data_IF_235049565490
#
_entry.id   IF_235049565490
#
_cell.length_a   1.000
_cell.length_b   1.000
_cell.length_c   1.000
_cell.angle_alpha   90.00
_cell.angle_beta   90.00
_cell.angle_gamma   90.00
#
_symmetry.space_group_name_H-M   'P 1'
#
loop_
_entity.id
_entity.type
_entity.pdbx_description
1 polymer ?
#
# COMPACT_ATOMS: atom_id res chain seq x y z
N UNK A 1 -16.93 18.97 22.35
CA UNK A 1 -16.21 17.89 21.72
C UNK A 1 -17.20 17.30 20.36
N UNK A 2 -16.65 16.10 19.66
CA UNK A 2 -17.44 15.01 18.80
C UNK A 2 -16.19 14.97 17.57
N UNK A 3 -17.19 14.02 16.91
CA UNK A 3 -16.59 13.71 15.44
C UNK A 3 -16.92 14.53 14.58
N UNK A 4 -16.52 15.01 14.01
CA UNK A 4 -16.62 15.61 12.52
C UNK A 4 -16.08 15.08 11.09
N UNK A 5 -17.25 14.60 10.15
CA UNK A 5 -17.01 13.63 9.13
C UNK A 5 -16.81 15.04 7.84
N UNK A 6 -15.83 15.90 7.86
CA UNK A 6 -15.92 16.78 6.92
C UNK A 6 -14.66 17.33 6.50
N UNK A 7 -14.28 17.97 5.01
CA UNK A 7 -13.22 18.68 4.72
C UNK A 7 -13.37 19.95 5.25
N UNK A 8 -12.10 20.80 6.28
CA UNK A 8 -12.13 21.87 6.85
C UNK A 8 -10.92 22.45 5.76
N UNK A 9 -11.49 23.29 5.64
CA UNK A 9 -10.65 24.25 4.41
C UNK A 9 -10.27 25.57 5.25
N UNK A 10 -8.94 25.91 5.53
CA UNK A 10 -8.72 27.06 5.82
C UNK A 10 -8.10 28.45 5.10
N UNK A 11 -8.24 29.20 4.80
CA UNK A 11 -7.67 29.92 3.87
C UNK A 11 -8.10 31.57 4.44
N UNK A 12 -7.04 32.19 4.06
CA UNK A 12 -6.46 33.58 4.13
C UNK A 12 -5.80 33.71 5.85
N UNK A 13 -5.43 32.68 6.39
CA UNK A 13 -4.72 32.97 7.27
C UNK A 13 -3.50 33.33 7.45
N UNK A 14 -2.90 34.87 8.35
CA UNK A 14 -2.33 35.55 7.95
C UNK A 14 -1.42 35.61 9.37
N UNK A 15 0.20 35.26 9.28
CA UNK A 15 0.67 35.35 10.18
C UNK A 15 2.08 35.55 9.48
N UNK A 16 3.80 35.93 10.34
CA UNK A 16 4.43 36.09 9.77
C UNK A 16 5.42 35.06 10.71
N UNK A 17 6.47 34.83 10.36
CA UNK A 17 7.47 33.98 10.72
C UNK A 17 8.27 34.38 11.72
N UNK A 18 8.52 35.60 11.56
CA UNK A 18 9.26 36.99 12.43
C UNK A 18 8.29 37.09 13.64
N UNK A 19 6.89 36.91 13.92
CA UNK A 19 6.16 37.56 14.74
C UNK A 19 5.42 36.58 15.06
N UNK A 20 6.09 35.48 16.57
CA UNK A 20 5.24 34.27 16.67
C UNK A 20 3.46 34.59 17.76
N UNK A 21 3.57 36.08 18.03
CA UNK A 21 1.85 36.68 18.21
C UNK A 21 1.12 36.91 17.50
N UNK A 22 1.26 36.62 15.89
CA UNK A 22 1.01 36.79 14.68
C UNK A 22 0.44 35.37 14.53
N UNK A 23 0.61 34.00 15.02
CA UNK A 23 0.23 32.94 14.84
C UNK A 23 -1.59 32.85 14.97
N UNK A 24 -1.85 32.24 13.87
CA UNK A 24 -3.32 31.70 14.11
C UNK A 24 -3.27 30.03 14.57
N UNK A 25 -3.67 30.31 15.74
CA UNK A 25 -4.09 28.78 16.49
C UNK A 25 -5.33 28.25 16.50
N UNK A 26 -5.37 27.01 15.60
CA UNK A 26 -6.86 26.41 15.71
C UNK A 26 -6.36 25.31 17.06
N UNK A 27 -7.67 25.29 17.90
CA UNK A 27 -7.43 24.24 18.90
C UNK A 27 -8.70 24.04 19.39
N UNK A 28 -8.66 22.41 19.91
CA UNK A 28 -10.09 22.48 20.65
C UNK A 28 -10.30 23.16 21.59
N UNK A 29 -11.89 23.16 22.17
CA UNK A 29 -12.26 24.14 23.50
C UNK A 29 -11.86 23.56 24.75
N UNK A 30 -11.31 24.32 25.12
CA UNK A 30 -10.81 23.60 26.81
C UNK A 30 -10.30 22.22 26.58
N UNK A 31 -10.57 21.49 27.36
CA UNK A 31 -10.24 19.90 27.19
C UNK A 31 -11.23 19.03 26.51
N UNK A 32 -12.36 19.38 25.71
CA UNK A 32 -12.92 18.55 24.80
C UNK A 32 -11.82 17.50 24.00
N UNK A 33 -12.67 16.48 23.66
CA UNK A 33 -11.83 15.94 22.47
C UNK A 33 -12.91 15.91 21.19
N UNK A 34 -11.80 16.50 20.07
CA UNK A 34 -12.14 16.89 18.93
C UNK A 34 -11.68 15.99 18.00
N UNK A 35 -12.71 15.12 17.06
CA UNK A 35 -12.05 14.29 16.14
C UNK A 35 -12.50 14.81 14.68
N UNK A 36 -11.42 15.32 13.69
CA UNK A 36 -11.83 15.56 12.53
C UNK A 36 -11.62 14.22 11.70
N UNK A 37 -12.53 13.80 10.89
CA UNK A 37 -12.98 12.50 10.68
C UNK A 37 -13.11 12.04 8.96
N UNK A 38 -11.77 12.25 8.13
CA UNK A 38 -11.65 12.09 6.57
C UNK A 38 -12.38 10.91 5.64
N UNK A 39 -12.71 10.18 6.62
CA UNK A 39 -13.37 8.87 6.22
C UNK A 39 -14.80 8.89 5.67
N UNK A 40 -14.55 8.17 4.60
CA UNK A 40 -16.33 7.86 4.49
C UNK A 40 -16.94 6.90 4.24
N UNK A 41 -17.77 6.51 5.19
CA UNK A 41 -18.75 5.17 5.11
C UNK A 41 -18.83 4.57 4.01
N UNK A 42 -18.68 3.29 3.96
CA UNK A 42 -18.79 2.65 2.41
C UNK A 42 -20.70 1.86 3.17
N UNK A 43 -21.22 2.07 2.78
CA UNK A 43 -22.78 2.19 3.06
C UNK A 43 -23.46 0.79 2.20
N UNK A 44 -22.46 0.44 1.07
CA UNK A 44 -22.70 -1.12 0.00
C UNK A 44 -23.15 -2.36 0.92
N UNK A 45 -23.72 -3.40 0.17
CA UNK A 45 -24.12 -4.96 0.81
C UNK A 45 -22.46 -5.31 0.60
N UNK A 46 -22.16 -6.12 1.82
CA UNK A 46 -20.93 -7.37 1.38
C UNK A 46 -21.44 -8.23 0.96
N UNK A 47 -21.18 -9.16 -0.16
CA UNK A 47 -21.16 -9.94 -0.18
C UNK A 47 -20.04 -11.33 -0.32
N UNK A 48 -20.07 -12.58 0.66
CA UNK A 48 -18.81 -13.39 1.11
C UNK A 48 -18.59 -14.49 -0.27
N UNK A 49 -17.62 -14.09 -0.96
CA UNK A 49 -17.28 -14.72 -2.17
C UNK A 49 -16.53 -16.10 -1.93
N UNK A 50 -15.32 -15.95 -0.80
CA UNK A 50 -14.62 -17.08 -0.90
C UNK A 50 -14.06 -16.97 0.58
N UNK A 51 -13.75 -18.36 1.38
CA UNK A 51 -12.79 -18.54 2.53
C UNK A 51 -12.94 -16.70 3.16
N UNK A 52 -13.55 -16.23 3.79
CA UNK A 52 -13.22 -14.90 4.49
C UNK A 52 -12.97 -13.89 3.80
N UNK A 53 -13.25 -14.07 2.22
CA UNK A 53 -13.03 -12.82 1.45
C UNK A 53 -14.37 -12.01 1.07
N UNK A 54 -14.57 -11.21 1.46
CA UNK A 54 -16.00 -10.30 1.24
C UNK A 54 -15.33 -9.09 0.38
N UNK A 55 -16.58 -9.01 -0.41
CA UNK A 55 -16.44 -7.94 -1.76
C UNK A 55 -17.52 -6.96 -1.53
N UNK A 56 -17.19 -5.97 -2.14
CA UNK A 56 -18.67 -5.00 -1.93
C UNK A 56 -18.03 -3.94 -3.46
N UNK A 57 -18.97 -3.21 -3.74
CA UNK A 57 -18.98 -2.24 -4.83
C UNK A 57 -18.56 -0.78 -4.43
N UNK A 58 -17.63 0.29 -5.00
CA UNK A 58 -17.05 1.33 -4.35
C UNK A 58 -17.15 2.20 -6.00
N UNK A 59 -17.57 3.19 -5.79
CA UNK A 59 -17.48 3.98 -7.07
C UNK A 59 -16.64 4.97 -7.10
N UNK A 60 -15.94 4.95 -5.57
CA UNK A 60 -14.78 6.15 -5.99
C UNK A 60 -13.18 5.48 -5.41
N UNK A 61 -12.25 5.55 -6.34
CA UNK A 61 -10.97 5.01 -5.68
C UNK A 61 -10.81 5.04 -4.24
N UNK A 62 -9.68 4.74 -3.89
CA UNK A 62 -9.54 4.23 -2.34
C UNK A 62 -8.40 4.13 -2.34
N UNK A 63 -7.15 4.76 -1.14
CA UNK A 63 -5.87 4.25 -0.63
C UNK A 63 -5.72 3.41 0.73
N UNK A 64 -6.77 3.70 1.19
CA UNK A 64 -7.10 3.54 3.07
C UNK A 64 -8.03 2.98 2.98
N UNK A 65 -8.28 1.92 3.88
CA UNK A 65 -9.50 1.09 3.83
C UNK A 65 -9.34 1.10 5.82
N UNK A 66 -10.08 1.25 6.71
CA UNK A 66 -10.46 1.02 7.78
C UNK A 66 -11.29 0.53 8.51
N UNK A 67 -11.60 -0.68 8.99
CA UNK A 67 -12.59 -1.05 9.83
C UNK A 67 -12.41 -1.35 11.18
N UNK A 68 -13.61 -1.03 12.48
CA UNK A 68 -13.52 -0.61 13.57
C UNK A 68 -12.27 0.39 14.24
N UNK A 69 -12.27 1.52 13.40
CA UNK A 69 -11.63 2.50 13.71
C UNK A 69 -9.69 1.90 13.29
N UNK A 70 -9.43 0.72 12.99
CA UNK A 70 -8.54 0.02 12.44
C UNK A 70 -7.98 0.15 11.10
N UNK A 71 -6.99 0.62 11.07
CA UNK A 71 -6.21 0.57 9.37
C UNK A 71 -5.95 -0.91 8.70
N UNK A 72 -6.94 -1.11 7.98
CA UNK A 72 -6.33 -2.62 6.86
C UNK A 72 -5.25 -2.77 6.48
N UNK A 73 -4.25 -3.44 5.88
CA UNK A 73 -3.02 -3.35 5.33
C UNK A 73 -3.71 -3.49 3.78
N UNK A 74 -3.16 -2.56 2.50
CA UNK A 74 -3.25 -2.74 1.32
C UNK A 74 -3.13 -4.48 0.78
N UNK A 75 -3.37 -5.15 0.17
CA UNK A 75 -2.53 -6.57 -0.45
C UNK A 75 -1.49 -6.55 -0.36
N UNK A 76 -0.63 -7.46 -0.04
CA UNK A 76 0.84 -6.87 -0.58
C UNK A 76 1.46 -8.58 -0.42
N UNK A 77 2.19 -9.00 -1.18
CA UNK A 77 3.26 -9.67 -1.53
C UNK A 77 4.76 -9.49 -1.14
N UNK A 78 5.46 -10.22 -0.33
CA UNK A 78 5.26 -11.14 1.18
C UNK A 78 4.40 -10.51 1.65
N UNK A 79 3.74 -11.38 2.34
CA UNK A 79 2.67 -10.67 3.26
C UNK A 79 4.00 -10.17 4.46
N UNK A 80 2.98 -9.20 4.54
CA UNK A 80 3.50 -8.51 5.94
C UNK A 80 2.32 -7.24 6.49
N UNK A 81 2.21 -7.12 8.05
CA UNK A 81 0.82 -5.99 8.13
C UNK A 81 1.86 -4.74 8.07
N UNK A 82 0.72 -3.48 7.76
CA UNK A 82 1.56 -2.28 7.65
C UNK A 82 1.74 -1.71 8.90
N UNK A 83 2.56 -1.01 8.70
CA UNK A 83 3.08 -0.02 9.80
C UNK A 83 4.02 -0.99 11.00
N UNK A 84 3.75 -2.07 11.03
CA UNK A 84 5.06 -3.01 12.26
C UNK A 84 6.28 -3.36 11.55
N UNK A 85 7.13 -3.63 12.31
CA UNK A 85 8.70 -3.46 12.24
C UNK A 85 8.73 -4.41 10.96
N UNK A 86 8.27 -5.87 10.75
CA UNK A 86 8.19 -6.72 9.75
C UNK A 86 8.10 -6.03 8.22
N UNK A 87 6.99 -4.72 8.23
CA UNK A 87 6.69 -4.34 6.68
C UNK A 87 7.83 -3.89 6.73
N UNK A 88 8.81 -3.16 7.76
CA UNK A 88 10.40 -2.70 7.10
C UNK A 88 11.57 -3.68 6.87
N UNK A 89 11.16 -5.36 7.31
CA UNK A 89 12.33 -5.87 7.07
C UNK A 89 12.51 -6.87 5.84
N UNK A 90 13.30 -6.47 5.26
CA UNK A 90 13.64 -6.30 3.97
C UNK A 90 14.22 -7.81 3.79
N UNK A 91 14.74 -8.01 4.57
CA UNK A 91 15.28 -9.78 4.54
C UNK A 91 14.36 -10.71 4.71
N UNK A 92 13.20 -10.57 5.22
CA UNK A 92 12.32 -11.68 5.17
C UNK A 92 11.16 -11.34 4.38
N UNK A 93 10.66 -10.22 4.48
CA UNK A 93 9.37 -9.68 3.84
C UNK A 93 9.59 -8.94 2.52
N UNK A 94 10.47 -8.88 1.55
CA UNK A 94 10.91 -8.34 0.44
C UNK A 94 11.79 -9.67 -0.26
N UNK A 95 11.39 -9.54 -1.51
CA UNK A 95 12.33 -10.42 -2.70
C UNK A 95 13.87 -9.94 -2.76
N UNK A 96 14.71 -10.46 -3.14
CA UNK A 96 15.72 -9.92 -3.16
C UNK A 96 16.34 -9.76 -4.72
N UNK A 97 17.30 -9.11 -5.11
CA UNK A 97 17.67 -8.87 -5.97
C UNK A 97 18.76 -9.49 -6.51
N UNK A 98 18.97 -10.43 -7.91
CA UNK A 98 19.80 -11.03 -8.02
C UNK A 98 20.67 -9.97 -8.84
N UNK A 99 22.04 -10.45 -8.82
CA UNK A 99 23.27 -9.54 -9.90
C UNK A 99 22.63 -9.54 -11.13
N UNK A 100 22.08 -10.61 -12.01
CA UNK A 100 21.73 -10.52 -13.10
C UNK A 100 20.51 -9.46 -13.64
N UNK A 101 20.05 -8.49 -12.79
CA UNK A 101 18.91 -7.94 -13.01
C UNK A 101 19.55 -6.24 -13.56
N UNK A 102 18.84 -5.87 -14.11
CA UNK A 102 18.74 -4.89 -14.92
C UNK A 102 17.59 -3.60 -14.76
N UNK A 103 18.05 -2.55 -15.04
CA UNK A 103 16.90 -1.21 -14.89
C UNK A 103 15.89 -2.02 -16.22
N UNK A 104 14.80 -1.72 -15.58
CA UNK A 104 13.09 -2.60 -16.17
C UNK A 104 13.21 -4.42 -16.39
N UNK A 105 14.14 -5.06 -15.20
CA UNK A 105 13.86 -6.32 -15.02
C UNK A 105 14.37 -6.67 -14.06
N UNK A 106 13.68 -7.10 -13.01
CA UNK A 106 14.19 -7.78 -11.37
C UNK A 106 14.12 -9.12 -11.71
N UNK A 107 15.47 -9.90 -11.44
CA UNK A 107 15.17 -11.01 -11.22
C UNK A 107 15.39 -11.49 -9.35
N UNK A 108 14.99 -12.56 -8.87
CA UNK A 108 14.97 -12.84 -7.89
C UNK A 108 16.14 -13.58 -7.07
N UNK A 109 16.60 -13.23 -6.28
CA UNK A 109 17.97 -14.23 -5.56
C UNK A 109 17.58 -15.30 -4.92
N UNK A 110 16.31 -15.51 -5.12
CA UNK A 110 16.03 -16.91 -4.08
C UNK A 110 16.65 -16.58 -2.74
N UNK A 111 16.90 -15.52 -1.88
CA UNK A 111 17.39 -15.43 -0.56
C UNK A 111 16.50 -15.06 0.53
N UNK A 112 15.34 -15.26 0.30
CA UNK A 112 14.00 -14.54 1.01
C UNK A 112 13.07 -14.99 0.55
N UNK A 113 12.35 -14.85 0.52
CA UNK A 113 10.71 -15.06 -0.18
C UNK A 113 10.78 -15.70 -1.28
N UNK A 114 10.35 -16.50 -2.29
CA UNK A 114 10.37 -17.13 -3.08
C UNK A 114 9.41 -16.70 -4.34
N UNK A 115 9.78 -15.57 -5.30
CA UNK A 115 9.11 -15.38 -6.50
C UNK A 115 8.23 -16.31 -7.20
N UNK A 116 9.37 -17.40 -8.00
CA UNK A 116 9.00 -18.30 -8.34
C UNK A 116 7.60 -19.38 -7.68
N UNK A 117 8.23 -19.78 -6.42
CA UNK A 117 7.55 -20.80 -5.81
C UNK A 117 6.25 -20.37 -5.33
N UNK A 118 6.04 -18.69 -5.54
CA UNK A 118 4.41 -18.00 -4.71
C UNK A 118 3.49 -18.73 -5.88
N UNK A 119 4.06 -19.11 -6.91
CA UNK A 119 3.07 -19.66 -7.99
C UNK A 119 1.88 -18.38 -8.52
N UNK A 120 2.04 -17.41 -8.25
CA UNK A 120 0.89 -15.95 -8.32
C UNK A 120 1.16 -15.56 -9.94
N UNK A 121 0.58 -14.63 -10.05
CA UNK A 121 0.88 -13.65 -11.26
C UNK A 121 0.47 -12.66 -11.15
N UNK A 122 1.92 -11.96 -11.25
CA UNK A 122 1.49 -10.84 -10.37
C UNK A 122 1.47 -9.16 -11.46
N UNK A 123 1.41 -10.08 -12.52
CA UNK A 123 1.16 -8.79 -13.65
C UNK A 123 -0.02 -7.70 -13.46
N UNK A 124 0.23 -6.81 -13.54
CA UNK A 124 -0.46 -5.30 -13.35
C UNK A 124 0.16 -4.94 -11.94
N UNK A 125 0.66 -5.92 -10.90
CA UNK A 125 0.26 -5.23 -9.90
C UNK A 125 1.27 -4.19 -9.39
N UNK A 126 1.32 -3.50 -8.35
CA UNK A 126 2.48 -2.37 -8.14
C UNK A 126 3.50 -2.71 -7.28
N UNK A 127 4.85 -3.19 -8.02
CA UNK A 127 6.17 -3.12 -7.82
C UNK A 127 6.64 -2.22 -6.94
N UNK A 128 6.86 -1.88 -5.52
CA UNK A 128 7.58 -1.25 -4.61
C UNK A 128 8.68 -1.51 -4.23
N UNK A 129 10.08 -0.59 -5.08
CA UNK A 129 11.12 -1.27 -5.22
C UNK A 129 12.21 -0.39 -4.83
N UNK A 130 13.54 -1.04 -3.82
CA UNK A 130 14.39 -0.10 -3.50
C UNK A 130 15.77 -1.15 -4.73
N UNK A 131 15.90 -0.60 -6.03
CA UNK A 131 16.82 -0.89 -7.16
C UNK A 131 17.64 0.70 -7.56
N UNK A 132 17.79 1.57 -6.79
CA UNK A 132 18.20 2.71 -6.76
C UNK A 132 18.62 3.41 -5.87
N UNK A 133 19.33 4.80 -6.14
CA UNK A 133 19.76 5.45 -4.79
C UNK A 133 18.59 6.01 -4.77
N UNK A 134 18.59 6.18 -2.96
CA UNK A 134 17.88 7.66 -2.34
C UNK A 134 16.56 7.33 -2.56
N UNK A 135 15.71 6.50 -3.17
CA UNK A 135 14.38 6.32 -3.61
C UNK A 135 13.55 5.11 -3.16
N UNK A 136 12.95 4.76 -2.95
CA UNK A 136 11.92 3.97 -3.26
C UNK A 136 11.60 3.87 -4.75
N UNK A 137 11.25 3.38 -5.01
CA UNK A 137 10.56 3.32 -6.93
C UNK A 137 8.92 2.56 -6.73
N UNK A 138 7.89 3.40 -6.94
CA UNK A 138 6.82 2.47 -7.24
C UNK A 138 6.89 1.69 -8.90
N UNK A 139 6.55 1.33 -9.94
CA UNK A 139 6.35 0.97 -10.71
C UNK A 139 5.55 -0.21 -11.11
N UNK A 140 4.20 -0.22 -12.00
CA UNK A 140 3.62 -1.52 -12.78
C UNK A 140 4.18 -2.72 -12.89
N UNK A 141 3.90 -4.04 -12.72
CA UNK A 141 4.44 -5.01 -13.48
C UNK A 141 3.61 -5.00 -14.37
N UNK A 142 4.50 -4.67 -15.79
CA UNK A 142 4.39 -4.73 -17.04
C UNK A 142 4.60 -6.40 -17.79
N UNK A 143 5.14 -7.23 -16.83
CA UNK A 143 5.29 -8.79 -17.11
C UNK A 143 5.56 -9.65 -15.99
N UNK A 144 4.84 -10.44 -15.66
CA UNK A 144 5.42 -11.63 -14.68
C UNK A 144 4.16 -12.83 -15.17
N UNK A 145 4.72 -14.00 -15.01
CA UNK A 145 3.43 -15.42 -14.76
C UNK A 145 4.31 -15.83 -13.72
N UNK A 146 3.41 -16.83 -13.35
CA UNK A 146 3.24 -17.61 -11.85
C UNK A 146 3.94 -18.99 -12.48
N UNK A 147 5.47 -19.33 -11.41
CA UNK A 147 6.38 -19.96 -11.38
C UNK A 147 7.56 -19.25 -12.19
N UNK A 148 7.68 -17.98 -12.62
CA UNK A 148 8.97 -16.96 -13.06
C UNK A 148 9.55 -16.68 -11.57
N UNK A 149 10.73 -16.66 -11.79
CA UNK A 149 12.04 -15.94 -10.72
C UNK A 149 11.62 -14.27 -11.09
N UNK A 150 10.97 -13.80 -12.06
CA UNK A 150 11.72 -12.53 -13.08
C UNK A 150 10.58 -11.75 -13.73
N UNK A 151 10.45 -10.51 -13.22
CA UNK A 151 9.83 -10.05 -13.70
C UNK A 151 10.04 -8.55 -14.40
N UNK A 152 9.11 -7.40 -14.89
CA UNK A 152 10.08 -6.38 -15.84
C UNK A 152 8.67 -5.30 -15.65
N UNK A 153 9.29 -4.03 -15.63
CA UNK A 153 8.75 -2.50 -15.35
C UNK A 153 9.30 -1.92 -15.87
N UNK A 154 9.03 -0.46 -16.16
CA UNK A 154 9.35 0.92 -16.75
C UNK A 154 10.39 1.30 -15.89
N UNK A 155 11.51 1.61 -16.43
CA UNK A 155 12.86 1.90 -16.32
C UNK A 155 12.92 3.07 -15.21
N UNK A 156 13.70 3.18 -14.33
CA UNK A 156 13.77 4.31 -13.07
C UNK A 156 14.66 5.05 -14.08
N UNK A 157 15.68 4.71 -14.94
CA UNK A 157 16.51 5.98 -15.43
C UNK A 157 17.92 6.12 -15.18
N UNK A 158 18.31 6.13 -15.55
CA UNK A 158 20.36 6.24 -15.61
C UNK A 158 20.68 7.48 -14.05
N UNK A 159 19.88 8.59 -14.20
CA UNK A 159 19.70 9.52 -12.97
C UNK A 159 19.72 8.81 -11.70
N UNK A 160 19.02 7.48 -11.35
CA UNK A 160 19.04 7.23 -10.21
C UNK A 160 19.64 5.76 -9.66
N UNK A 161 20.97 5.63 -10.64
CA UNK A 161 21.92 4.66 -10.63
C UNK A 161 21.53 3.33 -10.14
N UNK A 162 21.00 2.65 -10.76
CA UNK A 162 20.52 1.06 -10.87
C UNK A 162 21.38 0.50 -10.38
N UNK A 163 20.75 -0.12 -9.03
CA UNK A 163 21.27 -1.09 -8.64
C UNK A 163 21.48 -2.55 -8.96
N UNK A 164 22.85 -2.61 -9.32
CA UNK A 164 22.51 -4.50 -10.17
C UNK A 164 22.46 -5.72 -9.19
N UNK A 165 23.00 -5.66 -7.66
CA UNK A 165 22.77 -6.40 -6.79
C UNK A 165 21.81 -5.54 -5.52
N UNK A 166 21.42 -6.49 -4.43
CA UNK A 166 21.48 -5.80 -2.97
C UNK A 166 19.58 -4.92 -3.18
N UNK A 167 19.41 -4.77 -4.43
CA UNK A 167 18.27 -4.60 -4.40
C UNK A 167 17.27 -5.28 -3.33
N UNK A 168 15.69 -4.63 -3.28
CA UNK A 168 14.72 -5.42 -3.17
C UNK A 168 13.95 -4.94 -3.53
N UNK A 169 12.01 -5.85 -3.29
CA UNK A 169 10.71 -5.28 -3.57
C UNK A 169 9.56 -6.43 -3.04
N UNK A 170 8.83 -5.49 -3.13
CA UNK A 170 7.23 -6.03 -2.67
C UNK A 170 6.33 -5.50 -3.93
N UNK A 171 5.38 -6.73 -3.75
CA UNK A 171 4.58 -6.35 -4.65
C UNK A 171 2.91 -5.73 -4.37
N UNK A 172 2.11 -4.74 -4.79
CA UNK A 172 0.68 -4.46 -4.07
C UNK A 172 -0.36 -4.07 -4.82
N UNK A 173 -1.11 -4.00 -4.33
CA UNK A 173 -2.70 -3.52 -5.85
C UNK A 173 -3.01 -4.44 -6.57
N UNK A 174 -2.49 -5.73 -6.31
CA UNK A 174 -3.29 -7.24 -7.42
C UNK A 174 -4.09 -7.78 -6.21
N UNK A 175 -4.67 -8.33 -6.99
CA UNK A 175 -5.57 -9.67 -6.47
C UNK A 175 -5.46 -10.87 -5.82
N UNK A 176 -3.95 -11.20 -6.74
CA UNK A 176 -2.76 -12.09 -6.52
C UNK A 176 -2.05 -12.12 -5.31
N UNK A 177 -2.20 -10.66 -4.94
CA UNK A 177 -1.27 -10.02 -3.32
C UNK A 177 -2.59 -10.11 -2.15
N UNK A 178 -3.85 -10.70 -2.40
CA UNK A 178 -4.85 -10.69 -1.22
C UNK A 178 -4.74 -12.25 -1.21
N UNK A 179 -4.00 -12.43 0.25
CA UNK A 179 -3.48 -13.75 0.93
C UNK A 179 -4.05 -13.93 2.48
N UNK A 180 -4.09 -12.66 3.28
CA UNK A 180 -4.07 -12.75 4.51
C UNK A 180 -5.41 -11.80 5.46
N UNK A 181 -5.39 -12.32 6.72
CA UNK A 181 -6.33 -11.50 7.35
C UNK A 181 -6.14 -9.98 7.51
N UNK A 182 -7.08 -9.11 7.14
CA UNK A 182 -6.83 -7.74 7.45
C UNK A 182 -6.18 -7.24 6.21
N UNK A 183 -6.04 -7.94 5.34
CA UNK A 183 -5.85 -7.65 3.48
C UNK A 183 -7.15 -6.69 2.76
N UNK A 184 -6.59 -6.04 2.26
CA UNK A 184 -7.89 -5.50 1.53
C UNK A 184 -7.50 -5.00 0.00
N UNK A 185 -7.80 -4.85 -1.56
CA UNK A 185 -7.64 -5.17 -2.59
C UNK A 185 -8.77 -4.11 -3.35
N UNK A 186 -8.82 -2.73 -4.00
CA UNK A 186 -9.73 -2.11 -5.11
C UNK A 186 -9.24 -2.93 -6.48
N UNK A 187 -10.29 -3.11 -7.22
CA UNK A 187 -10.19 -3.00 -8.72
C UNK A 187 -10.76 -2.01 -8.86
N UNK A 188 -10.00 -0.92 -9.65
CA UNK A 188 -10.26 0.54 -10.08
C UNK A 188 -11.22 -0.29 -11.50
N UNK A 189 -11.26 -1.24 -11.85
CA UNK A 189 -11.68 -1.39 -13.42
C UNK A 189 -12.92 -1.82 -13.12
N UNK A 190 -13.39 -2.80 -12.24
CA UNK A 190 -14.57 -3.24 -11.90
C UNK A 190 -15.32 -2.48 -10.52
N UNK A 191 -14.64 -1.46 -10.41
CA UNK A 191 -14.99 -0.92 -9.17
C UNK A 191 -15.51 -1.99 -7.89
N UNK A 192 -14.62 -2.97 -7.68
CA UNK A 192 -14.78 -3.73 -6.52
C UNK A 192 -13.58 -3.99 -5.92
N UNK A 193 -13.98 -3.88 -4.02
CA UNK A 193 -13.34 -3.51 -3.29
C UNK A 193 -13.32 -4.83 -2.48
N UNK A 194 -12.36 -5.82 -2.54
CA UNK A 194 -11.96 -6.67 -1.41
C UNK A 194 -11.89 -6.82 -0.26
N UNK A 195 -12.16 -7.61 0.43
CA UNK A 195 -11.37 -7.56 2.13
C UNK A 195 -11.20 -8.76 2.84
N UNK A 196 -10.45 -9.27 3.53
CA UNK A 196 -9.77 -10.50 3.72
C UNK A 196 -10.45 -10.46 5.07
N UNK A 197 -11.30 -10.60 6.05
CA UNK A 197 -11.40 -10.69 7.73
C UNK A 197 -12.28 -11.85 7.99
N UNK A 198 -11.51 -11.99 9.34
CA UNK A 198 -11.97 -13.58 9.81
C UNK A 198 -12.85 -12.73 10.78
N UNK A 199 -14.07 -13.38 10.60
CA UNK A 199 -15.44 -13.30 11.89
C UNK A 199 -14.68 -13.73 13.57
N UNK A 200 -14.68 -12.93 14.02
CA UNK A 200 -14.39 -12.63 15.37
C UNK A 200 -15.77 -13.64 16.14
N UNK A 201 -15.74 -14.70 16.23
CA UNK A 201 -16.33 -16.08 16.97
C UNK A 201 -16.89 -15.64 18.50
#
# INVERSE_FOLDING_TARGET
GGSYHETVVVNGIKGTKSDPSSRTTIRNYQDEVVMLDGTVVISGDWELVSDNIYRTTLDEDIWQLFVDDKMMTSARWPDAEAWTAGFWDKDTNWIQQDGLSSDGKFIDASGGPDLAGSNKDFSGAIAIMNVGSWLSFARKVVNHGSGNSSFSYDPIGNQYHHKKENGSAFFEAAYACLSVNKEWYYDPSSKQLFLIILRFT
#
